data_IF_926116954642
#
_entry.id   IF_926116954642
#
_cell.length_a   1.000
_cell.length_b   1.000
_cell.length_c   1.000
_cell.angle_alpha   90.00
_cell.angle_beta   90.00
_cell.angle_gamma   90.00
#
_symmetry.space_group_name_H-M   'P 1'
#
loop_
_entity.id
_entity.type
_entity.pdbx_description
1 polymer ?
#
# COMPACT_ATOMS: atom_id res chain seq x y z
N UNK A 1 13.42 24.90 2.26
CA UNK A 1 12.56 24.01 1.26
C UNK A 1 12.60 22.62 1.88
N UNK A 2 11.00 21.86 2.26
CA UNK A 2 11.22 20.38 2.70
C UNK A 2 11.46 20.07 1.01
N UNK A 3 12.40 18.68 1.10
CA UNK A 3 12.68 18.15 0.46
C UNK A 3 11.14 17.45 -0.34
N UNK A 4 10.74 17.09 -1.47
CA UNK A 4 10.46 16.06 -2.12
C UNK A 4 9.81 14.75 -1.69
N UNK A 5 9.05 14.30 -1.05
CA UNK A 5 9.34 12.71 -1.25
C UNK A 5 9.73 12.20 -1.81
N UNK A 6 10.58 11.17 -1.53
CA UNK A 6 11.38 10.21 -2.33
C UNK A 6 10.82 8.54 -2.79
N UNK A 7 9.69 8.64 -1.23
CA UNK A 7 9.25 6.68 -1.54
C UNK A 7 7.67 7.34 -1.44
N UNK A 8 6.81 7.01 -2.04
CA UNK A 8 5.53 7.34 -2.16
C UNK A 8 4.71 6.32 -2.30
N UNK A 9 4.06 5.60 -1.06
CA UNK A 9 3.47 4.60 -0.75
C UNK A 9 1.99 4.58 -1.11
N UNK A 10 1.23 3.71 -1.97
CA UNK A 10 -0.32 4.04 -1.26
C UNK A 10 -0.86 2.82 -1.07
N UNK A 11 -1.38 2.99 -0.21
CA UNK A 11 -1.98 2.16 1.05
C UNK A 11 -3.48 2.26 1.09
N UNK A 12 -4.07 0.81 1.64
CA UNK A 12 -5.28 1.01 1.61
C UNK A 12 -6.22 -0.56 1.37
N UNK A 13 -7.41 -1.04 1.93
CA UNK A 13 -8.03 -1.53 1.39
C UNK A 13 -8.43 -2.15 -0.60
N UNK A 14 -8.70 -3.39 -0.82
CA UNK A 14 -8.51 -3.92 -2.15
C UNK A 14 -10.02 -2.54 -2.29
N UNK A 15 -10.17 -2.78 -3.66
CA UNK A 15 -11.25 -2.31 -5.01
C UNK A 15 -11.00 -0.51 -4.37
N UNK A 16 -10.19 0.47 -4.35
CA UNK A 16 -9.16 1.78 -3.93
C UNK A 16 -8.72 2.21 -4.86
N UNK A 17 -8.61 1.43 -5.92
CA UNK A 17 -7.58 2.17 -7.50
C UNK A 17 -6.06 2.04 -7.07
N UNK A 18 -5.64 1.70 -5.87
CA UNK A 18 -4.32 1.76 -5.86
C UNK A 18 -3.28 1.47 -7.34
N UNK A 19 -3.44 0.78 -7.89
CA UNK A 19 -2.95 -0.02 -9.08
C UNK A 19 -3.08 1.19 -10.05
N UNK A 20 -3.77 1.67 -10.55
CA UNK A 20 -4.43 2.58 -11.72
C UNK A 20 -3.37 4.47 -11.26
N UNK A 21 -3.80 4.83 -10.00
CA UNK A 21 -3.53 5.66 -9.78
C UNK A 21 -1.81 5.73 -9.63
N UNK A 22 -1.24 4.46 -8.79
CA UNK A 22 0.48 4.33 -8.53
C UNK A 22 0.85 4.26 -9.62
N UNK A 23 0.63 3.87 -11.43
CA UNK A 23 1.15 3.68 -12.26
C UNK A 23 0.73 5.18 -13.03
N UNK A 24 -0.09 5.76 -13.06
CA UNK A 24 -0.29 6.90 -13.36
C UNK A 24 0.65 8.30 -12.59
N UNK A 25 0.48 7.99 -11.73
CA UNK A 25 1.59 8.96 -10.25
C UNK A 25 2.96 8.64 -10.72
N UNK A 26 3.95 7.49 -10.95
CA UNK A 26 4.88 7.26 -11.15
C UNK A 26 4.84 7.85 -12.72
N UNK A 27 4.06 8.00 -13.69
CA UNK A 27 4.63 8.20 -14.74
C UNK A 27 4.85 9.73 -14.92
N UNK A 28 3.69 10.58 -14.28
CA UNK A 28 3.88 11.79 -14.08
C UNK A 28 5.13 12.17 -12.89
N UNK A 29 5.33 11.50 -12.21
CA UNK A 29 6.62 12.52 -11.66
C UNK A 29 7.97 11.40 -12.10
N UNK A 30 8.31 10.97 -13.25
CA UNK A 30 9.35 9.90 -13.77
C UNK A 30 9.53 9.47 -13.04
N UNK A 31 9.10 8.72 -11.85
CA UNK A 31 9.24 7.30 -11.10
C UNK A 31 9.25 6.35 -11.18
N UNK A 32 10.00 5.28 -10.45
CA UNK A 32 9.69 3.64 -10.78
C UNK A 32 9.00 3.58 -9.80
N UNK A 33 7.82 2.55 -10.81
CA UNK A 33 6.92 2.01 -10.20
C UNK A 33 6.99 0.71 -9.68
N UNK A 34 6.69 0.29 -8.33
CA UNK A 34 6.86 -0.77 -7.53
C UNK A 34 5.98 -1.68 -7.50
N UNK A 35 5.37 -3.06 -8.08
CA UNK A 35 3.85 -3.41 -8.30
C UNK A 35 3.77 -4.03 -6.89
N UNK A 36 2.47 -4.27 -6.75
CA UNK A 36 2.54 -5.48 -5.25
C UNK A 36 2.65 -6.93 -5.72
N UNK A 37 3.51 -7.40 -4.37
CA UNK A 37 3.67 -8.61 -4.71
C UNK A 37 2.89 -9.80 -3.95
N UNK A 38 1.92 -8.85 -3.08
CA UNK A 38 0.87 -9.99 -2.71
C UNK A 38 0.14 -10.52 -3.69
N UNK A 39 -0.21 -9.77 -4.81
CA UNK A 39 -1.09 -10.14 -5.68
C UNK A 39 -0.55 -11.27 -6.65
N UNK A 40 0.81 -10.82 -7.71
CA UNK A 40 1.05 -11.92 -8.01
C UNK A 40 1.19 -13.66 -7.16
N UNK A 41 1.61 -13.35 -6.06
CA UNK A 41 1.82 -14.60 -5.62
C UNK A 41 0.88 -15.23 -4.91
N UNK A 42 -0.47 -14.60 -5.06
CA UNK A 42 -1.93 -15.37 -4.94
C UNK A 42 -2.06 -15.92 -5.49
N UNK A 43 -2.15 -15.38 -6.67
CA UNK A 43 -2.69 -15.56 -8.12
C UNK A 43 -2.06 -16.55 -8.61
N UNK A 44 -0.48 -16.82 -8.22
CA UNK A 44 0.32 -18.53 -8.42
C UNK A 44 -0.23 -19.22 -7.66
N UNK A 45 -0.80 -19.27 -6.44
CA UNK A 45 -1.60 -20.31 -5.32
C UNK A 45 -3.16 -20.31 -5.86
N UNK A 46 -3.58 -20.16 -6.76
CA UNK A 46 -4.99 -19.76 -7.00
C UNK A 46 -5.66 -19.35 -5.84
N UNK A 47 -4.85 -18.13 -5.35
CA UNK A 47 -5.84 -17.25 -4.47
C UNK A 47 -6.17 -17.45 -2.92
N UNK A 48 -5.90 -19.14 -2.80
CA UNK A 48 -5.75 -19.81 -1.64
C UNK A 48 -4.28 -19.42 -0.81
N UNK A 49 -4.27 -17.93 0.35
CA UNK A 49 -3.03 -18.10 1.28
C UNK A 49 -3.37 -18.68 3.11
N UNK A 50 -2.52 -18.74 3.63
CA UNK A 50 -2.57 -18.85 4.81
C UNK A 50 -1.40 -18.30 5.71
N UNK A 51 -1.44 -18.29 6.86
CA UNK A 51 -0.57 -17.58 7.99
C UNK A 51 1.12 -18.04 7.32
N UNK A 52 1.31 -18.98 6.68
CA UNK A 52 2.50 -19.42 6.58
C UNK A 52 3.00 -18.80 4.68
N UNK A 53 1.90 -18.33 4.10
CA UNK A 53 2.67 -17.14 3.24
C UNK A 53 2.90 -15.98 3.49
N UNK A 54 2.76 -15.09 4.91
CA UNK A 54 3.18 -13.98 4.77
C UNK A 54 4.24 -13.64 5.29
N UNK A 55 5.37 -15.15 5.35
CA UNK A 55 6.69 -14.39 5.48
C UNK A 55 7.64 -14.36 3.79
N UNK A 56 6.90 -15.41 3.07
CA UNK A 56 7.08 -15.24 1.45
C UNK A 56 6.97 -14.05 0.46
N UNK A 57 5.78 -13.09 0.82
CA UNK A 57 5.23 -12.31 0.29
C UNK A 57 5.81 -11.18 1.06
N UNK A 58 6.14 -11.26 2.24
CA UNK A 58 7.15 -10.20 2.83
C UNK A 58 8.20 -9.91 1.89
N UNK A 59 9.07 -11.20 1.98
CA UNK A 59 10.70 -11.51 0.99
C UNK A 59 9.95 -10.64 -0.51
N UNK A 60 9.25 -11.03 -0.95
CA UNK A 60 9.20 -11.14 -2.47
C UNK A 60 8.73 -9.42 -2.24
N UNK A 61 7.81 -8.76 -2.14
CA UNK A 61 7.54 -7.40 -1.28
C UNK A 61 8.86 -6.44 -1.77
N UNK A 62 9.57 -6.97 -0.29
CA UNK A 62 11.10 -6.29 -0.20
C UNK A 62 11.45 -6.65 -1.46
N UNK A 63 12.14 -7.78 -2.22
CA UNK A 63 13.27 -7.50 -3.10
C UNK A 63 12.52 -6.68 -4.34
N UNK A 64 11.23 -6.80 -4.84
CA UNK A 64 10.92 -5.53 -5.30
C UNK A 64 11.13 -4.57 -5.23
N UNK A 65 10.99 -4.01 -4.17
CA UNK A 65 11.46 -2.88 -3.61
C UNK A 65 12.84 -2.13 -3.70
N UNK A 66 13.92 -3.56 -3.22
CA UNK A 66 15.41 -3.54 -3.43
C UNK A 66 15.67 -3.48 -5.05
N UNK A 67 15.00 -4.13 -6.08
CA UNK A 67 15.15 -3.90 -7.32
C UNK A 67 14.61 -2.36 -7.90
N UNK A 68 13.86 -1.59 -7.35
CA UNK A 68 13.90 -0.09 -7.92
C UNK A 68 15.48 0.67 -7.45
N UNK A 69 16.39 0.14 -6.70
CA UNK A 69 17.59 0.82 -6.49
C UNK A 69 17.81 1.92 -6.00
N UNK A 70 18.63 2.70 -6.20
CA UNK A 70 18.78 4.26 -6.08
C UNK A 70 18.30 5.14 -6.93
N UNK A 71 16.90 4.55 -7.60
CA UNK A 71 15.84 5.48 -7.94
C UNK A 71 15.85 7.20 -7.13
N UNK A 72 15.59 8.10 -8.08
CA UNK A 72 15.39 9.17 -7.32
C UNK A 72 14.11 9.17 -6.80
N UNK A 73 13.40 8.62 -7.03
CA UNK A 73 11.52 9.10 -6.78
C UNK A 73 11.33 7.20 -7.14
N UNK A 74 10.21 6.40 -5.93
CA UNK A 74 9.45 5.27 -6.03
C UNK A 74 8.35 5.37 -5.62
N UNK A 75 7.66 5.36 -6.73
CA UNK A 75 6.09 5.02 -5.99
C UNK A 75 5.69 3.38 -6.29
N UNK A 76 5.00 2.87 -4.74
CA UNK A 76 4.59 2.18 -4.00
C UNK A 76 3.16 1.65 -4.34
N UNK A 77 3.07 0.43 -5.04
CA UNK A 77 1.83 -0.42 -4.95
C UNK A 77 1.34 -1.20 -3.43
N UNK A 78 1.03 -0.54 -2.60
CA UNK A 78 1.93 -0.71 -0.92
C UNK A 78 2.84 -1.57 -1.10
N UNK A 79 3.60 -1.77 0.67
CA UNK A 79 4.86 -1.50 0.96
C UNK A 79 4.28 -3.19 2.12
N UNK A 80 5.52 -3.11 3.10
CA UNK A 80 5.33 -4.13 4.30
C UNK A 80 4.67 -4.17 5.14
N UNK A 81 4.06 -2.82 5.38
CA UNK A 81 2.88 -2.24 6.22
C UNK A 81 1.63 -2.62 6.07
N UNK A 82 1.35 -2.88 4.74
CA UNK A 82 0.22 -4.01 3.97
C UNK A 82 0.12 -5.34 4.80
N UNK A 83 1.13 -5.73 4.58
CA UNK A 83 1.52 -7.41 4.75
C UNK A 83 1.40 -7.18 6.04
N UNK A 84 1.65 -6.09 7.28
CA UNK A 84 1.82 -6.24 8.83
C UNK A 84 0.11 -6.35 9.03
N UNK A 85 -0.70 -5.21 8.48
CA UNK A 85 -1.93 -5.00 8.46
C UNK A 85 -2.62 -6.18 8.31
N UNK A 86 -2.66 -6.93 7.12
CA UNK A 86 -3.32 -7.84 6.41
C UNK A 86 -3.48 -9.32 7.65
N UNK A 87 -1.52 -9.76 7.94
CA UNK A 87 -1.00 -10.70 8.80
C UNK A 87 -2.06 -10.38 9.68
N UNK A 88 -2.27 -9.54 10.63
CA UNK A 88 -3.14 -9.12 12.06
C UNK A 88 -4.44 -9.50 11.89
N UNK A 89 -5.03 -8.82 11.08
CA UNK A 89 -6.24 -8.89 10.63
C UNK A 89 -6.88 -10.63 9.91
N UNK A 90 -6.51 -10.92 9.05
CA UNK A 90 -6.14 -12.37 9.04
C UNK A 90 -6.20 -13.62 9.52
N UNK A 91 -5.13 -13.43 10.71
CA UNK A 91 -4.17 -14.55 11.02
C UNK A 91 -4.04 -14.12 12.87
N UNK A 92 -4.54 -12.63 13.10
CA UNK A 92 -4.29 -12.36 14.49
C UNK A 92 -2.83 -11.80 15.21
N UNK A 93 -1.78 -12.18 13.91
CA UNK A 93 -0.56 -11.76 14.31
C UNK A 93 0.51 -11.54 13.31
N UNK A 94 1.42 -10.82 13.49
CA UNK A 94 2.30 -10.83 12.25
C UNK A 94 3.69 -10.78 12.74
N UNK A 95 5.04 -11.49 11.92
CA UNK A 95 6.29 -11.78 12.45
C UNK A 95 7.15 -10.70 12.98
N UNK A 96 7.23 -10.68 14.02
CA UNK A 96 7.98 -9.40 14.49
C UNK A 96 9.05 -8.64 13.69
N UNK A 97 9.75 -9.55 13.03
CA UNK A 97 10.57 -9.06 11.90
C UNK A 97 10.50 -8.11 10.70
N UNK A 98 9.16 -8.33 10.73
CA UNK A 98 8.17 -7.89 9.10
C UNK A 98 8.03 -6.58 9.85
N UNK A 99 7.25 -6.68 11.12
CA UNK A 99 7.00 -5.30 11.35
C UNK A 99 8.30 -4.59 12.18
N UNK A 100 9.19 -5.10 12.20
CA UNK A 100 10.71 -4.02 12.18
C UNK A 100 11.47 -3.55 11.29
N UNK A 101 10.95 -4.54 9.84
CA UNK A 101 11.29 -4.15 8.54
C UNK A 101 10.48 -3.20 7.85
N UNK A 102 8.99 -3.16 7.85
CA UNK A 102 8.17 -2.37 7.67
C UNK A 102 8.80 -1.02 8.53
N UNK A 103 9.40 -0.75 9.54
CA UNK A 103 9.59 0.25 10.11
C UNK A 103 10.70 1.12 9.27
N UNK A 104 11.27 0.21 9.21
CA UNK A 104 12.91 0.17 8.83
C UNK A 104 12.76 1.27 7.28
N UNK A 105 11.63 0.08 6.53
CA UNK A 105 11.83 0.57 5.28
C UNK A 105 10.24 1.59 4.83
N UNK A 106 9.73 2.16 6.09
CA UNK A 106 9.02 2.99 5.66
C UNK A 106 8.99 4.32 4.66
N UNK A 107 7.61 4.23 4.16
CA UNK A 107 7.79 5.60 2.52
C UNK A 107 7.87 7.07 3.15
N UNK A 108 8.39 8.02 2.84
CA UNK A 108 8.29 9.01 3.12
C UNK A 108 6.77 10.21 3.26
N UNK A 109 6.07 9.56 2.52
CA UNK A 109 4.67 9.80 2.60
C UNK A 109 3.69 9.03 1.76
N UNK A 110 3.14 8.50 2.82
CA UNK A 110 1.43 7.74 2.83
C UNK A 110 0.31 7.78 2.13
N UNK A 111 -0.12 7.66 1.07
CA UNK A 111 -1.43 7.75 0.20
C UNK A 111 -2.49 6.86 0.94
N UNK A 112 -3.48 7.35 1.50
CA UNK A 112 -4.53 6.22 2.43
C UNK A 112 -5.42 6.52 1.77
N UNK A 113 -5.94 5.25 1.03
CA UNK A 113 -7.03 5.00 0.04
C UNK A 113 -8.14 5.07 0.40
N UNK A 114 -8.83 5.88 0.46
CA UNK A 114 -10.78 5.67 1.51
C UNK A 114 -11.35 4.73 0.39
N UNK A 115 -12.11 4.22 0.75
CA UNK A 115 -13.34 3.21 1.00
C UNK A 115 -14.68 3.49 0.25
N UNK A 116 -14.49 5.25 -0.19
CA UNK A 116 -15.33 5.55 -1.17
C UNK A 116 -15.87 5.27 -2.54
N UNK A 117 -14.97 4.12 -2.71
CA UNK A 117 -15.62 3.59 -4.62
C UNK A 117 -16.07 2.35 -4.51
N UNK A 118 -16.63 2.15 -5.14
CA UNK A 118 -18.10 1.01 -5.05
C UNK A 118 -16.89 -0.56 -4.35
N UNK A 119 -17.18 -1.32 -3.90
CA UNK A 119 -16.43 -2.69 -3.91
C UNK A 119 -17.10 -3.72 -5.06
N UNK A 120 -16.18 -4.40 -5.80
CA UNK A 120 -15.75 -5.11 -6.88
C UNK A 120 -15.25 -6.54 -5.86
N UNK A 121 -15.89 -7.70 -6.00
CA UNK A 121 -15.67 -8.99 -6.04
C UNK A 121 -14.17 -9.14 -6.57
N UNK A 122 -12.95 -9.06 -6.32
CA UNK A 122 -11.33 -9.59 -6.45
C UNK A 122 -11.14 -10.83 -6.14
N UNK A 123 -10.91 -11.84 -7.33
CA UNK A 123 -10.21 -13.47 -6.74
C UNK A 123 -9.37 -13.42 -5.63
N UNK A 124 -8.48 -12.44 -5.72
CA UNK A 124 -7.22 -13.06 -5.09
C UNK A 124 -7.94 -12.16 -3.71
N UNK A 125 -8.87 -11.17 -3.56
CA UNK A 125 -8.97 -10.69 -1.83
C UNK A 125 -10.28 -11.06 -1.72
N UNK A 126 -11.25 -11.81 -0.82
CA UNK A 126 -12.63 -12.10 -1.08
C UNK A 126 -12.38 -10.87 0.48
N UNK A 127 -12.55 -9.75 1.08
CA UNK A 127 -12.72 -9.26 2.30
C UNK A 127 -14.12 -8.75 2.64
N UNK A 128 -14.92 -9.31 1.58
CA UNK A 128 -16.69 -8.63 1.02
C UNK A 128 -16.75 -6.84 1.39
N UNK A 129 -17.74 -6.69 1.41
CA UNK A 129 -17.63 -4.69 1.82
C UNK A 129 -17.30 -4.36 2.97
N UNK A 130 -18.07 -5.34 3.80
CA UNK A 130 -18.43 -4.78 5.44
C UNK A 130 -16.90 -4.96 6.15
N UNK A 131 -16.32 -5.62 5.63
CA UNK A 131 -14.56 -5.69 6.24
C UNK A 131 -13.65 -4.35 5.51
N UNK A 132 -14.01 -3.80 4.70
CA UNK A 132 -13.18 -2.88 4.11
C UNK A 132 -12.89 -1.64 5.26
N UNK A 133 -13.69 -1.49 5.70
CA UNK A 133 -13.89 -0.16 6.73
C UNK A 133 -13.03 -0.44 7.92
N UNK A 134 -13.29 -1.96 8.46
CA UNK A 134 -12.42 -2.53 9.50
C UNK A 134 -11.03 -2.61 9.36
N UNK A 135 -10.68 -2.72 8.23
CA UNK A 135 -9.54 -3.11 7.58
C UNK A 135 -9.27 -1.17 6.77
N UNK A 136 -9.70 -0.30 6.32
CA UNK A 136 -9.65 1.00 6.84
C UNK A 136 -9.20 1.61 7.79
N UNK A 137 -9.56 1.63 8.79
CA UNK A 137 -9.25 1.60 10.31
C UNK A 137 -8.27 0.98 11.00
N UNK A 138 -7.87 -0.36 10.31
CA UNK A 138 -6.86 -0.77 11.01
C UNK A 138 -5.58 -0.27 10.00
N UNK A 139 -5.83 -0.04 8.55
CA UNK A 139 -4.33 0.87 8.14
C UNK A 139 -4.26 1.98 8.66
N UNK A 140 -5.14 3.04 9.10
CA UNK A 140 -4.66 4.48 9.77
C UNK A 140 -4.37 3.86 10.93
N UNK A 141 -4.51 3.17 12.04
CA UNK A 141 -3.75 2.84 13.36
C UNK A 141 -2.47 2.40 12.96
N UNK A 142 -2.36 1.12 12.21
CA UNK A 142 -0.67 1.30 11.75
C UNK A 142 0.06 2.17 11.36
N UNK A 143 -0.23 3.34 10.42
CA UNK A 143 0.18 4.19 9.73
C UNK A 143 0.20 5.32 11.41
N UNK A 144 -0.27 5.38 12.21
CA UNK A 144 0.06 6.42 13.23
C UNK A 144 0.97 5.84 14.34
N UNK A 145 0.50 3.88 14.35
CA UNK A 145 1.79 3.20 15.18
C UNK A 145 2.83 3.66 14.64
N UNK A 146 3.16 3.85 13.03
CA UNK A 146 4.65 3.80 12.32
C UNK A 146 4.75 5.16 12.41
N UNK A 147 4.59 6.37 13.12
CA UNK A 147 4.69 7.75 12.98
C UNK A 147 4.94 8.13 11.72
N UNK A 148 4.16 7.59 10.57
CA UNK A 148 4.42 7.83 9.71
C UNK A 148 3.55 9.18 9.27
N UNK A 149 4.13 9.94 7.87
CA UNK A 149 3.27 11.36 7.19
C UNK A 149 2.46 10.09 6.54
N UNK A 150 1.28 10.32 6.17
CA UNK A 150 -0.26 10.21 5.58
C UNK A 150 -1.31 10.86 5.33
N UNK A 151 -1.76 10.97 4.22
CA UNK A 151 -2.92 11.68 3.91
C UNK A 151 -3.91 10.93 3.38
N UNK A 152 -5.22 11.05 3.44
CA UNK A 152 -6.58 9.96 3.29
C UNK A 152 -6.31 10.97 1.81
N UNK A 153 -7.05 10.14 0.67
CA UNK A 153 -7.22 10.49 -0.46
C UNK A 153 -8.67 9.96 -1.11
N UNK A 154 -9.71 11.07 -1.39
CA UNK A 154 -11.07 10.53 -1.69
C UNK A 154 -11.98 10.65 -2.27
N UNK A 155 -12.75 11.00 -2.89
CA UNK A 155 -13.42 11.06 -4.25
C UNK A 155 -13.60 10.27 -5.39
N UNK A 156 -13.81 10.18 -6.61
CA UNK A 156 -13.99 9.13 -7.60
C UNK A 156 -13.56 9.96 -9.01
N UNK A 157 -12.80 9.00 -9.80
CA UNK A 157 -12.49 9.56 -11.07
C UNK A 157 -11.57 10.67 -11.16
N UNK A 158 -11.53 11.43 -11.51
CA UNK A 158 -11.00 12.72 -11.64
C UNK A 158 -10.36 13.89 -10.62
N UNK A 159 -11.52 13.51 -9.70
CA UNK A 159 -11.36 14.07 -8.17
C UNK A 159 -10.22 13.36 -7.47
N UNK A 160 -10.08 12.10 -7.46
CA UNK A 160 -9.31 11.50 -6.66
C UNK A 160 -8.00 11.58 -6.97
N UNK A 161 -8.11 11.83 -8.72
CA UNK A 161 -6.57 11.81 -8.49
C UNK A 161 -6.14 13.28 -8.45
N UNK A 162 -6.82 14.47 -8.62
CA UNK A 162 -6.40 15.68 -8.25
C UNK A 162 -6.11 15.63 -6.52
N UNK A 163 -7.24 14.66 -5.64
CA UNK A 163 -6.63 14.36 -4.37
C UNK A 163 -5.07 13.75 -4.41
N UNK A 164 -4.60 13.53 -5.04
CA UNK A 164 -3.45 12.46 -5.29
C UNK A 164 -2.13 13.53 -5.24
N UNK A 165 -2.46 14.42 -6.71
CA UNK A 165 -1.89 15.60 -6.75
C UNK A 165 -1.34 16.84 -5.95
N UNK A 166 -2.52 16.62 -5.02
CA UNK A 166 -2.56 17.74 -4.11
C UNK A 166 -2.05 17.38 -2.68
N UNK A 167 -2.05 16.03 -2.42
CA UNK A 167 -1.03 15.59 -1.14
C UNK A 167 0.55 16.03 -1.85
N UNK A 168 0.73 15.21 -2.99
CA UNK A 168 2.20 15.26 -3.24
C UNK A 168 2.91 16.60 -2.84
N UNK A 169 2.01 17.52 -3.25
CA UNK A 169 1.94 19.09 -3.87
C UNK A 169 2.41 19.78 -2.33
N UNK A 170 1.83 19.24 -1.04
CA UNK A 170 1.68 20.09 0.23
C UNK A 170 3.72 19.51 0.92
N UNK A 171 3.90 21.04 1.24
CA UNK A 171 5.02 20.79 2.16
C UNK A 171 5.38 19.83 3.12
N UNK A 172 6.34 19.23 3.36
CA UNK A 172 6.88 18.57 4.65
C UNK A 172 6.42 19.21 6.12
#
# INVERSE_FOLDING_TARGET
MAPRPRRICLIGPECTGKTILGQRLARELGAVYVAEYAREYAEARGNELSAADVEPIARGQMANEDAAGDAERIVLDTDLLSTVVYARHYYGACPPWIEGEARRRRADLYLLMDTDLPWQPDAARDSGDDSREDLFDAFRSALDELDARWIIISGTGEERWQAVRSAIARPS
#
